data_IF_421994287158
#
_entry.id   IF_421994287158
#
_cell.length_a   1.000
_cell.length_b   1.000
_cell.length_c   1.000
_cell.angle_alpha   90.00
_cell.angle_beta   90.00
_cell.angle_gamma   90.00
#
_symmetry.space_group_name_H-M   'P 1'
#
loop_
_entity.id
_entity.type
_entity.pdbx_description
1 polymer ?
#
# COMPACT_ATOMS: atom_id res chain seq x y z
N UNK A 1 5.22 24.64 11.52
CA UNK A 1 5.51 24.16 10.16
C UNK A 1 4.50 24.75 9.98
N UNK A 2 3.18 25.17 10.11
CA UNK A 2 2.08 25.54 9.47
C UNK A 2 2.39 27.61 9.05
N UNK A 3 2.93 27.83 10.21
CA UNK A 3 3.05 28.95 10.08
C UNK A 3 4.45 29.55 9.06
N UNK A 4 5.39 28.44 8.80
CA UNK A 4 6.32 28.50 7.55
C UNK A 4 5.41 28.43 6.13
N UNK A 5 4.59 27.30 5.93
CA UNK A 5 4.13 26.87 4.90
C UNK A 5 3.47 28.66 4.77
N UNK A 6 2.25 29.37 5.84
CA UNK A 6 1.24 30.05 5.43
C UNK A 6 2.19 31.60 4.83
N UNK A 7 3.62 31.90 5.66
CA UNK A 7 4.52 32.57 5.12
C UNK A 7 5.43 32.50 3.78
N UNK A 8 5.03 31.27 3.03
CA UNK A 8 5.53 31.09 2.06
C UNK A 8 4.11 31.31 0.72
N UNK A 9 2.80 30.84 1.24
CA UNK A 9 1.84 31.14 0.17
C UNK A 9 1.31 32.59 0.50
N UNK A 10 1.52 33.76 1.39
CA UNK A 10 1.35 34.74 1.61
C UNK A 10 2.17 35.52 0.46
N UNK A 11 3.75 34.99 -0.32
CA UNK A 11 4.33 35.71 -1.02
C UNK A 11 3.62 35.73 -2.31
N UNK A 12 3.36 37.16 -2.84
CA UNK A 12 2.79 37.85 -4.10
C UNK A 12 3.22 37.17 -5.63
N UNK A 13 4.25 36.51 -5.23
CA UNK A 13 4.31 35.44 -6.66
C UNK A 13 4.02 34.26 -6.70
N UNK A 14 3.74 33.27 -5.25
CA UNK A 14 3.13 32.42 -5.11
C UNK A 14 1.49 32.64 -5.49
N UNK A 15 1.14 33.53 -4.47
CA UNK A 15 -0.58 33.90 -4.34
C UNK A 15 -1.03 34.37 -5.43
N UNK A 16 -0.39 35.16 -6.22
CA UNK A 16 -1.36 35.83 -7.48
C UNK A 16 -1.26 34.69 -8.71
N UNK A 17 -1.25 33.60 -8.51
CA UNK A 17 -0.70 32.57 -9.49
C UNK A 17 -1.76 31.21 -9.41
N UNK A 18 -2.20 31.20 -7.94
CA UNK A 18 -3.05 30.23 -7.46
C UNK A 18 -4.65 30.44 -7.40
N UNK A 19 -5.42 29.84 -8.69
CA UNK A 19 -6.81 29.86 -9.04
C UNK A 19 -7.89 29.25 -8.07
N UNK A 20 -7.11 28.42 -7.50
CA UNK A 20 -8.09 27.77 -6.27
C UNK A 20 -7.43 27.17 -4.95
N UNK A 21 -7.90 27.00 -3.84
CA UNK A 21 -7.48 26.26 -2.55
C UNK A 21 -8.71 25.39 -2.14
N UNK A 22 -8.56 24.07 -2.46
CA UNK A 22 -9.85 23.23 -1.81
C UNK A 22 -9.37 22.72 -0.24
N UNK A 23 -9.58 23.14 0.76
CA UNK A 23 -9.34 22.64 2.31
C UNK A 23 -9.97 21.52 2.45
N UNK A 24 -9.65 20.63 2.91
CA UNK A 24 -10.16 19.28 3.60
C UNK A 24 -9.79 19.07 5.12
N UNK A 25 -11.14 18.97 5.73
CA UNK A 25 -10.86 18.80 7.38
C UNK A 25 -10.39 17.77 7.61
N UNK A 26 -9.64 17.41 8.85
CA UNK A 26 -8.85 16.62 9.56
C UNK A 26 -9.86 15.95 9.93
N UNK A 27 -9.98 14.57 10.38
CA UNK A 27 -11.06 13.66 11.05
C UNK A 27 -10.52 12.94 11.91
N UNK A 28 -11.22 12.96 13.10
CA UNK A 28 -10.74 12.13 14.49
C UNK A 28 -10.65 10.62 14.12
N UNK A 29 -10.06 9.92 15.10
CA UNK A 29 -9.81 8.47 14.90
C UNK A 29 -11.70 8.19 15.31
N UNK A 30 -11.99 7.00 14.65
CA UNK A 30 -13.17 6.33 15.67
C UNK A 30 -12.21 4.92 16.23
N UNK A 31 -12.15 5.00 17.39
CA UNK A 31 -11.45 3.98 17.79
C UNK A 31 -12.50 3.07 18.68
N UNK A 32 -12.12 1.54 18.55
CA UNK A 32 -12.77 0.49 19.03
C UNK A 32 -12.28 -0.26 20.12
N UNK A 33 -12.31 -0.63 21.46
CA UNK A 33 -11.95 -1.37 22.33
C UNK A 33 -11.67 -2.73 21.06
N UNK A 34 -10.37 -3.67 21.62
CA UNK A 34 -10.19 -4.61 21.23
C UNK A 34 -11.26 -5.80 21.53
N UNK A 35 -11.57 -6.67 20.16
CA UNK A 35 -12.68 -7.50 19.91
C UNK A 35 -11.47 -8.60 21.53
N UNK A 36 -13.36 -9.05 22.16
CA UNK A 36 -13.39 -10.09 23.09
C UNK A 36 -12.68 -11.38 23.10
N UNK A 37 -12.62 -12.04 21.63
CA UNK A 37 -12.55 -13.19 21.38
C UNK A 37 -11.14 -12.96 20.70
N UNK A 38 -10.39 -12.09 20.27
CA UNK A 38 -8.74 -11.71 20.10
C UNK A 38 -8.38 -12.02 21.29
N UNK A 39 -7.40 -13.04 20.85
CA UNK A 39 -6.66 -13.74 21.46
C UNK A 39 -5.46 -12.42 22.45
N UNK A 40 -5.15 -13.65 23.71
CA UNK A 40 -4.37 -12.39 24.94
C UNK A 40 -2.88 -12.36 23.74
N UNK A 41 -2.13 -13.05 23.01
CA UNK A 41 -0.84 -12.91 22.76
C UNK A 41 -0.55 -11.70 21.96
N UNK A 42 -2.04 -11.80 20.77
CA UNK A 42 -2.11 -10.73 19.62
C UNK A 42 -2.39 -9.17 20.32
N UNK A 43 -3.30 -9.38 21.01
CA UNK A 43 -3.56 -8.08 22.26
C UNK A 43 -2.55 -7.16 22.92
N UNK A 44 -1.20 -8.65 23.38
CA UNK A 44 0.15 -7.99 24.08
C UNK A 44 0.56 -7.33 23.13
N UNK A 45 1.14 -8.20 21.67
CA UNK A 45 1.78 -7.51 20.26
C UNK A 45 1.07 -6.40 20.28
N UNK A 46 0.38 -5.91 19.84
CA UNK A 46 -0.71 -4.66 19.62
C UNK A 46 -0.44 -3.48 20.78
N UNK A 47 -0.30 -3.68 21.74
CA UNK A 47 -0.07 -2.70 23.14
C UNK A 47 1.87 -3.08 23.30
N UNK A 48 2.56 -3.80 22.70
CA UNK A 48 4.13 -3.23 22.46
C UNK A 48 4.23 -2.57 21.75
N UNK A 49 3.03 -2.67 20.27
CA UNK A 49 3.38 -1.58 19.68
C UNK A 49 2.80 0.10 19.60
N UNK A 50 2.08 0.17 20.77
CA UNK A 50 1.30 1.10 21.60
C UNK A 50 0.13 1.11 20.95
N UNK A 51 -0.55 0.56 20.55
CA UNK A 51 -1.92 0.12 19.97
C UNK A 51 -2.75 -0.35 20.52
N UNK A 52 -3.52 0.39 21.46
CA UNK A 52 -4.10 0.19 22.57
C UNK A 52 -6.06 -0.53 22.12
N UNK A 53 -6.23 0.52 21.06
CA UNK A 53 -7.59 0.18 20.76
C UNK A 53 -7.58 -0.09 19.57
N UNK A 54 -8.13 -0.81 18.16
CA UNK A 54 -8.61 -0.83 16.81
C UNK A 54 -9.38 0.26 16.14
N UNK A 55 -8.76 0.72 15.17
CA UNK A 55 -10.06 1.39 13.99
C UNK A 55 -11.38 0.79 13.85
N UNK A 56 -12.57 1.52 13.58
CA UNK A 56 -14.05 0.86 13.55
C UNK A 56 -13.83 0.20 12.54
N UNK A 57 -13.14 0.15 11.22
CA UNK A 57 -13.08 -0.99 9.73
C UNK A 57 -12.63 -1.59 10.41
N UNK A 58 -11.56 -1.80 11.46
CA UNK A 58 -10.27 -2.77 11.46
C UNK A 58 -10.86 -4.08 12.63
N UNK A 59 -12.50 -3.35 13.46
CA UNK A 59 -13.14 -4.37 14.55
C UNK A 59 -14.54 -4.77 13.53
N UNK A 60 -14.98 -4.16 12.37
CA UNK A 60 -15.74 -4.33 11.28
C UNK A 60 -14.97 -5.28 10.53
N UNK A 61 -14.25 -5.24 10.13
CA UNK A 61 -13.13 -6.52 9.25
C UNK A 61 -13.04 -7.59 10.02
N UNK A 62 -12.75 -7.80 11.37
CA UNK A 62 -12.59 -8.54 12.45
C UNK A 62 -14.01 -9.46 12.11
N UNK A 63 -14.94 -9.00 12.79
CA UNK A 63 -16.57 -9.34 12.87
C UNK A 63 -16.84 -10.33 11.77
N UNK A 64 -16.56 -9.72 10.49
CA UNK A 64 -16.93 -10.07 9.40
C UNK A 64 -15.81 -11.57 8.79
N UNK A 65 -14.54 -11.56 9.44
CA UNK A 65 -13.88 -12.66 9.56
C UNK A 65 -14.24 -13.66 10.52
N UNK A 66 -14.46 -13.04 11.66
CA UNK A 66 -15.52 -14.03 12.58
C UNK A 66 -16.53 -15.13 12.25
N UNK A 67 -17.56 -14.61 11.39
CA UNK A 67 -18.87 -15.26 10.52
C UNK A 67 -18.29 -15.71 9.46
N UNK A 68 -17.11 -15.58 8.98
CA UNK A 68 -16.72 -16.17 7.85
C UNK A 68 -17.30 -15.48 6.63
N UNK A 69 -18.10 -14.63 6.19
CA UNK A 69 -18.35 -13.60 5.21
C UNK A 69 -16.99 -12.86 4.51
N UNK A 70 -16.83 -13.05 2.89
CA UNK A 70 -16.55 -12.87 2.19
C UNK A 70 -16.05 -11.11 2.24
N UNK A 71 -15.40 -10.20 2.65
CA UNK A 71 -15.50 -8.89 2.59
C UNK A 71 -14.02 -7.81 1.91
N UNK A 72 -14.62 -6.46 1.82
CA UNK A 72 -13.84 -5.90 1.15
C UNK A 72 -13.28 -4.66 1.43
N UNK A 73 -11.99 -4.24 2.10
CA UNK A 73 -12.26 -2.89 2.81
C UNK A 73 -11.42 -1.66 2.01
N UNK A 74 -12.25 -0.55 2.12
CA UNK A 74 -11.89 0.56 0.77
C UNK A 74 -11.71 1.71 1.07
N UNK A 75 -10.61 1.71 2.50
CA UNK A 75 -9.99 3.17 2.88
C UNK A 75 -9.09 3.16 2.59
N UNK A 76 -8.39 5.07 2.96
CA UNK A 76 -7.17 5.97 2.41
C UNK A 76 -6.15 4.77 2.16
N UNK A 77 -5.25 5.40 1.76
CA UNK A 77 -4.10 4.67 2.00
C UNK A 77 -3.32 5.52 3.25
N UNK A 78 -2.67 4.63 3.72
CA UNK A 78 -2.23 4.93 5.63
C UNK A 78 -3.26 5.05 6.15
N UNK A 79 -4.32 4.20 6.17
CA UNK A 79 -5.42 4.04 7.15
C UNK A 79 -5.26 2.48 8.07
N UNK A 80 -4.20 1.95 8.10
CA UNK A 80 -4.19 0.61 9.19
C UNK A 80 -4.77 -0.49 8.19
N UNK A 81 -5.19 -0.72 7.04
CA UNK A 81 -5.94 -1.30 6.05
C UNK A 81 -5.01 -3.00 6.28
N UNK A 82 -3.44 -3.01 6.70
CA UNK A 82 -3.07 -4.35 6.63
C UNK A 82 -3.12 -5.09 7.69
N UNK A 83 -3.55 -4.65 8.75
CA UNK A 83 -4.54 -4.98 9.94
C UNK A 83 -5.66 -6.11 9.85
N UNK A 84 -6.68 -5.58 8.99
CA UNK A 84 -7.88 -5.92 9.01
C UNK A 84 -7.77 -7.33 8.16
N UNK A 85 -6.52 -7.85 7.63
CA UNK A 85 -5.93 -9.32 7.46
C UNK A 85 -5.69 -9.74 7.67
N UNK A 86 -4.03 -9.04 8.50
CA UNK A 86 -3.25 -9.75 9.16
C UNK A 86 -3.69 -10.13 10.82
N UNK A 87 -4.77 -9.27 11.44
CA UNK A 87 -5.13 -10.40 13.09
C UNK A 87 -5.96 -11.20 12.44
N UNK A 88 -6.89 -11.66 11.76
CA UNK A 88 -7.81 -12.97 11.80
C UNK A 88 -6.71 -13.74 11.23
N UNK A 89 -6.01 -13.79 10.15
CA UNK A 89 -4.75 -14.58 9.46
C UNK A 89 -3.81 -15.09 10.73
N UNK A 90 -3.34 -14.29 11.32
CA UNK A 90 -2.76 -14.66 12.46
C UNK A 90 -3.40 -15.58 13.37
N UNK A 91 -4.39 -14.82 13.91
CA UNK A 91 -4.70 -15.61 15.01
C UNK A 91 -5.63 -16.87 14.61
N UNK A 92 -6.11 -17.15 13.20
CA UNK A 92 -6.26 -18.89 13.29
C UNK A 92 -5.02 -19.81 12.72
N UNK A 93 -3.53 -18.83 12.55
CA UNK A 93 -2.44 -19.78 12.62
C UNK A 93 -2.11 -20.30 13.96
N UNK A 94 -2.46 -19.11 14.87
CA UNK A 94 -2.23 -19.43 16.24
C UNK A 94 -2.75 -20.73 16.55
N UNK A 95 -3.94 -20.25 16.47
CA UNK A 95 -5.17 -21.31 17.38
C UNK A 95 -5.14 -22.83 16.37
N UNK A 96 -4.82 -22.87 15.19
CA UNK A 96 -4.68 -23.67 14.29
C UNK A 96 -3.31 -24.01 13.40
N UNK A 97 -1.98 -24.65 13.78
CA UNK A 97 -0.70 -24.28 13.05
C UNK A 97 -0.52 -24.39 11.84
N UNK A 98 -1.67 -25.95 11.28
CA UNK A 98 -1.89 -25.98 9.91
C UNK A 98 -2.58 -25.40 9.18
N UNK A 99 -3.38 -24.64 9.43
CA UNK A 99 -3.79 -23.08 8.18
C UNK A 99 -3.24 -22.41 7.69
N UNK A 100 -3.51 -22.33 6.02
CA UNK A 100 -2.59 -21.31 5.26
C UNK A 100 -3.66 -20.40 4.73
N UNK A 101 -2.71 -18.96 4.36
CA UNK A 101 -3.49 -18.13 3.68
C UNK A 101 -2.40 -17.88 2.50
N UNK A 102 -3.21 -17.45 1.57
CA UNK A 102 -2.28 -16.80 0.25
C UNK A 102 -2.53 -15.47 0.08
N UNK A 103 -1.51 -14.75 -0.01
CA UNK A 103 -1.97 -13.06 0.10
C UNK A 103 -1.48 -12.67 -1.63
N UNK A 104 -1.92 -12.39 -2.30
CA UNK A 104 -1.88 -11.90 -3.68
C UNK A 104 -1.72 -10.49 -3.42
N UNK A 105 -0.43 -9.85 -4.35
CA UNK A 105 0.15 -8.36 -4.61
C UNK A 105 -0.04 -8.17 -5.57
N UNK A 106 -0.39 -7.23 -6.18
CA UNK A 106 0.15 -6.97 -8.36
C UNK A 106 1.69 -6.70 -8.43
N UNK A 107 2.56 -6.26 -7.40
CA UNK A 107 3.83 -6.29 -7.88
C UNK A 107 4.37 -6.64 -6.53
N UNK A 108 6.14 -7.08 -6.95
CA UNK A 108 7.06 -7.25 -6.12
C UNK A 108 7.07 -6.30 -4.91
N UNK A 109 7.34 -4.64 -5.02
CA UNK A 109 7.61 -3.92 -4.14
C UNK A 109 6.70 -3.91 -3.33
N UNK A 110 5.36 -3.71 -3.11
CA UNK A 110 4.71 -3.91 -2.42
C UNK A 110 4.18 -5.05 -1.62
N UNK A 111 4.24 -6.50 -2.33
CA UNK A 111 4.45 -8.03 -1.52
C UNK A 111 5.54 -7.62 -0.57
N UNK A 112 7.03 -6.77 -0.64
CA UNK A 112 7.99 -6.70 0.07
C UNK A 112 7.39 -6.07 1.68
N UNK A 113 6.59 -5.04 1.11
CA UNK A 113 6.45 -3.76 2.59
C UNK A 113 5.46 -4.71 3.10
N UNK A 114 4.21 -5.46 2.86
CA UNK A 114 3.56 -5.85 3.68
C UNK A 114 4.28 -7.29 4.56
N UNK A 115 5.44 -8.14 3.48
CA UNK A 115 5.70 -8.84 4.87
C UNK A 115 6.68 -8.42 5.44
N UNK A 116 7.68 -7.45 5.57
CA UNK A 116 8.38 -6.74 6.53
C UNK A 116 7.20 -6.55 7.91
N UNK A 117 5.79 -6.26 7.70
CA UNK A 117 5.18 -5.84 8.50
C UNK A 117 4.47 -7.04 9.33
N UNK A 118 4.39 -8.01 8.82
CA UNK A 118 3.65 -9.28 8.58
C UNK A 118 5.40 -10.14 9.59
N UNK A 119 6.37 -9.98 9.01
CA UNK A 119 7.45 -10.43 10.15
C UNK A 119 7.50 -9.69 11.35
N UNK A 120 7.42 -8.83 11.58
CA UNK A 120 7.28 -7.66 12.56
C UNK A 120 6.26 -8.22 13.73
N UNK A 121 5.53 -8.54 13.32
CA UNK A 121 3.95 -9.06 14.17
C UNK A 121 4.61 -10.32 14.84
N UNK A 122 4.85 -11.24 13.77
CA UNK A 122 5.19 -13.03 13.95
C UNK A 122 6.65 -12.82 15.11
N UNK A 123 7.60 -12.23 14.68
CA UNK A 123 8.67 -11.61 15.63
C UNK A 123 8.28 -10.97 17.07
N UNK A 124 7.52 -10.19 17.21
CA UNK A 124 7.03 -10.07 18.66
C UNK A 124 6.12 -11.17 19.00
N UNK A 125 5.08 -11.68 18.39
CA UNK A 125 4.62 -13.05 18.69
C UNK A 125 5.47 -14.43 19.49
N UNK A 126 6.79 -13.98 18.99
CA UNK A 126 7.24 -15.50 19.46
C UNK A 126 6.96 -16.99 18.83
N UNK A 127 5.93 -16.91 17.94
CA UNK A 127 5.52 -18.01 17.41
C UNK A 127 5.92 -18.69 16.36
N UNK A 128 6.02 -19.94 15.93
CA UNK A 128 6.92 -20.71 14.68
C UNK A 128 5.60 -20.08 13.89
N UNK A 129 5.59 -19.39 12.73
CA UNK A 129 4.71 -19.07 11.85
C UNK A 129 5.88 -18.62 10.50
N UNK A 130 5.56 -19.31 9.59
CA UNK A 130 6.05 -19.14 8.26
C UNK A 130 5.75 -18.75 7.51
N UNK A 131 5.92 -17.13 6.74
CA UNK A 131 5.76 -16.21 6.13
C UNK A 131 7.18 -16.22 5.05
N UNK A 132 6.21 -16.47 3.84
CA UNK A 132 7.39 -16.83 2.56
C UNK A 132 7.01 -16.00 1.20
N UNK A 133 7.72 -15.48 0.48
CA UNK A 133 7.51 -14.99 -1.27
C UNK A 133 7.96 -15.49 -1.53
N UNK A 134 6.36 -16.25 -2.42
CA UNK A 134 7.14 -16.92 -3.71
C UNK A 134 6.24 -16.16 -4.57
N UNK A 135 7.70 -15.92 -5.33
CA UNK A 135 7.69 -15.40 -7.05
C UNK A 135 9.12 -16.13 -8.09
N UNK A 136 9.24 -15.13 -9.35
CA UNK A 136 10.19 -15.73 -9.93
C UNK A 136 11.53 -15.77 -9.93
N UNK A 137 11.92 -14.66 -8.65
CA UNK A 137 13.22 -15.02 -8.27
C UNK A 137 13.32 -16.17 -7.04
N UNK A 138 12.52 -17.12 -6.51
CA UNK A 138 12.86 -17.73 -5.20
C UNK A 138 13.53 -18.49 -5.42
N UNK A 139 14.07 -19.17 -4.71
CA UNK A 139 15.42 -20.31 -5.31
C UNK A 139 15.09 -22.13 -5.38
N UNK A 140 15.64 -22.42 -6.45
CA UNK A 140 14.64 -24.07 -6.47
C UNK A 140 14.61 -24.48 -5.02
N UNK A 141 15.79 -24.39 -4.08
CA UNK A 141 15.61 -25.37 -3.13
C UNK A 141 14.78 -24.73 -1.58
N UNK A 142 14.39 -22.84 -1.63
CA UNK A 142 13.58 -22.20 -0.97
C UNK A 142 11.97 -22.95 -1.04
N UNK A 143 11.63 -23.26 -2.65
CA UNK A 143 10.82 -23.83 -3.25
C UNK A 143 10.07 -24.91 -2.49
N UNK A 144 10.90 -25.70 -2.15
CA UNK A 144 10.46 -27.02 -1.71
C UNK A 144 10.23 -26.78 0.36
N UNK A 145 10.47 -25.62 1.18
CA UNK A 145 10.44 -25.39 2.12
C UNK A 145 9.17 -24.69 2.24
N UNK A 146 9.06 -24.17 0.98
CA UNK A 146 7.71 -22.89 1.02
C UNK A 146 6.38 -23.58 1.23
N UNK A 147 6.54 -25.02 0.03
CA UNK A 147 5.55 -25.77 0.02
C UNK A 147 4.97 -26.51 1.21
N UNK A 148 6.03 -27.17 2.03
CA UNK A 148 6.08 -27.59 2.92
C UNK A 148 5.48 -26.81 4.26
N UNK A 149 6.34 -26.05 4.72
CA UNK A 149 5.95 -25.36 5.74
C UNK A 149 5.51 -23.93 5.72
N UNK A 150 5.44 -23.39 5.08
CA UNK A 150 4.82 -22.09 4.41
C UNK A 150 3.59 -21.83 4.89
N UNK A 151 3.22 -20.87 6.51
CA UNK A 151 2.03 -21.18 6.69
C UNK A 151 1.56 -19.57 6.00
N UNK A 152 1.94 -19.11 5.29
CA UNK A 152 1.65 -17.59 4.97
C UNK A 152 2.37 -17.47 3.49
N UNK A 153 2.02 -17.60 2.82
CA UNK A 153 2.27 -17.56 0.98
C UNK A 153 2.03 -16.19 0.48
N UNK A 154 3.24 -15.29 0.13
CA UNK A 154 2.88 -14.04 -0.79
C UNK A 154 3.32 -14.47 -2.15
N UNK A 155 2.31 -13.71 -3.14
CA UNK A 155 2.89 -14.16 -4.48
C UNK A 155 1.53 -12.99 -5.23
N UNK A 156 2.24 -13.16 -6.11
CA UNK A 156 1.65 -11.99 -7.59
C UNK A 156 0.47 -13.05 -8.16
N UNK A 157 -0.53 -13.05 -8.88
CA UNK A 157 -1.48 -13.36 -9.76
C UNK A 157 -0.36 -14.53 -11.00
N UNK A 158 0.28 -13.80 -11.24
CA UNK A 158 1.44 -14.37 -12.49
C UNK A 158 1.80 -15.77 -12.08
N UNK A 159 2.53 -15.66 -10.59
CA UNK A 159 3.16 -16.65 -10.06
C UNK A 159 2.34 -17.54 -9.60
N UNK A 160 0.58 -17.44 -9.31
CA UNK A 160 -0.28 -18.24 -8.32
C UNK A 160 -0.74 -18.89 -9.89
N UNK A 161 -0.73 -18.11 -11.33
CA UNK A 161 -1.33 -18.73 -12.38
C UNK A 161 -0.37 -19.84 -12.98
N UNK A 162 0.81 -19.62 -12.73
CA UNK A 162 1.52 -19.91 -13.97
C UNK A 162 2.84 -21.20 -12.50
N UNK A 163 3.04 -20.41 -11.53
CA UNK A 163 3.76 -21.44 -10.70
C UNK A 163 3.22 -22.43 -9.37
N UNK A 164 2.20 -21.84 -9.43
CA UNK A 164 1.98 -22.39 -8.26
C UNK A 164 0.58 -23.74 -8.62
N UNK A 165 -0.76 -23.20 -9.30
CA UNK A 165 -1.93 -23.61 -9.78
C UNK A 165 -1.31 -24.99 -10.62
N UNK A 166 -0.74 -25.10 -11.34
CA UNK A 166 -0.50 -26.08 -12.68
C UNK A 166 0.67 -26.98 -11.45
N UNK A 167 1.21 -26.85 -10.44
CA UNK A 167 1.82 -27.91 -9.92
C UNK A 167 0.97 -27.81 -8.22
N UNK A 168 -0.49 -27.78 -8.49
CA UNK A 168 -0.87 -27.93 -7.74
C UNK A 168 -0.90 -29.62 -6.10
N UNK A 169 -0.24 -30.60 -7.11
CA UNK A 169 -0.39 -31.90 -6.72
C UNK A 169 1.16 -31.59 -5.64
N UNK A 170 2.04 -30.76 -5.77
CA UNK A 170 3.28 -30.53 -5.29
C UNK A 170 2.79 -29.50 -3.48
N UNK A 171 1.49 -28.63 -4.05
CA UNK A 171 0.85 -28.03 -2.70
C UNK A 171 -0.15 -28.67 -2.15
N UNK A 172 -0.28 -29.73 -2.06
CA UNK A 172 -1.59 -30.34 -1.82
C UNK A 172 -1.85 -29.95 -0.28
N UNK A 173 -1.29 -30.36 0.22
CA UNK A 173 -1.18 -29.75 1.45
C UNK A 173 -1.50 -28.03 2.25
N UNK A 174 -0.75 -27.36 1.31
CA UNK A 174 -0.97 -26.07 1.10
C UNK A 174 -2.52 -25.80 1.52
N UNK A 175 -2.87 -26.23 -0.41
CA UNK A 175 -4.51 -26.29 -0.57
C UNK A 175 -5.34 -27.08 0.87
N UNK A 176 -5.65 -27.95 0.80
CA UNK A 176 -6.47 -28.53 1.79
C UNK A 176 -6.42 -27.79 3.44
N UNK A 177 -5.77 -26.91 3.20
CA UNK A 177 -5.69 -26.09 4.63
C UNK A 177 -5.68 -24.61 4.41
N UNK A 178 -6.10 -24.14 3.28
CA UNK A 178 -6.26 -22.93 3.06
C UNK A 178 -7.37 -22.24 3.79
N UNK A 179 -7.05 -21.75 4.75
CA UNK A 179 -8.51 -21.00 5.05
C UNK A 179 -8.64 -19.50 4.55
N UNK A 180 -7.55 -18.99 4.06
CA UNK A 180 -7.59 -17.24 3.64
C UNK A 180 -7.33 -16.93 2.06
N UNK A 181 -7.69 -15.97 1.62
CA UNK A 181 -7.29 -15.91 0.30
C UNK A 181 -7.68 -14.37 0.90
N UNK A 182 -6.36 -13.20 0.40
CA UNK A 182 -6.36 -11.71 0.63
C UNK A 182 -5.44 -11.39 -0.64
N UNK A 183 -6.44 -10.51 -1.15
CA UNK A 183 -5.96 -9.91 -2.40
C UNK A 183 -6.13 -8.20 -2.43
N UNK A 184 -4.74 -7.73 -2.32
CA UNK A 184 -4.55 -6.60 -1.81
C UNK A 184 -4.39 -5.45 -3.52
N UNK A 185 -4.51 -4.08 -3.25
CA UNK A 185 -4.85 -3.44 -4.53
C UNK A 185 -5.46 -3.41 -5.25
N UNK A 186 -6.89 -4.17 -5.25
CA UNK A 186 -7.69 -4.13 -6.05
C UNK A 186 -8.19 -3.81 -6.98
N UNK A 187 -7.96 -2.64 -6.64
CA UNK A 187 -8.28 -1.44 -7.83
C UNK A 187 -7.84 -1.43 -9.25
N UNK A 188 -6.14 -1.90 -8.94
CA UNK A 188 -5.37 -2.42 -10.17
C UNK A 188 -6.02 -3.98 -11.06
N UNK A 189 -6.72 -4.54 -10.56
CA UNK A 189 -7.21 -5.64 -11.49
C UNK A 189 -8.43 -5.25 -12.12
N UNK A 190 -8.13 -4.41 -12.87
CA UNK A 190 -8.98 -3.72 -13.93
C UNK A 190 -8.55 -3.91 -15.73
N UNK A 191 -10.23 -3.83 -16.29
CA UNK A 191 -9.81 -3.92 -17.80
C UNK A 191 -9.74 -5.42 -18.08
N UNK A 192 -8.15 -5.58 -19.37
CA UNK A 192 -8.03 -6.60 -19.45
C UNK A 192 -7.27 -7.63 -18.42
N UNK A 193 -5.96 -6.83 -17.58
CA UNK A 193 -5.72 -7.45 -16.49
C UNK A 193 -6.60 -8.03 -15.73
N UNK A 194 -7.87 -7.10 -15.26
CA UNK A 194 -9.09 -7.75 -14.86
C UNK A 194 -10.07 -8.94 -15.02
N UNK A 195 -10.21 -8.95 -16.13
CA UNK A 195 -10.37 -10.17 -16.49
C UNK A 195 -9.22 -11.24 -16.52
N UNK A 196 -8.05 -11.53 -16.54
CA UNK A 196 -7.17 -12.31 -16.57
C UNK A 196 -7.18 -12.96 -14.77
N UNK A 197 -7.14 -11.60 -13.95
CA UNK A 197 -7.01 -12.25 -12.98
C UNK A 197 -8.35 -12.87 -12.05
N UNK A 198 -9.84 -12.68 -12.40
CA UNK A 198 -10.98 -12.96 -12.39
C UNK A 198 -10.49 -14.78 -12.84
N UNK A 199 -10.39 -15.00 -14.16
CA UNK A 199 -10.26 -15.94 -14.39
C UNK A 199 -9.41 -16.87 -13.53
N UNK A 200 -7.84 -16.19 -13.23
CA UNK A 200 -6.86 -17.20 -12.08
C UNK A 200 -7.77 -17.44 -10.79
N UNK A 201 -8.55 -16.37 -10.39
CA UNK A 201 -9.36 -16.83 -8.80
C UNK A 201 -10.53 -17.75 -9.45
N UNK A 202 -11.08 -18.24 -10.54
CA UNK A 202 -11.92 -19.15 -11.11
C UNK A 202 -11.08 -20.43 -10.99
N UNK A 203 -10.23 -20.79 -11.51
CA UNK A 203 -9.34 -22.05 -10.90
C UNK A 203 -9.13 -22.21 -9.89
N UNK A 204 -8.51 -21.23 -9.25
CA UNK A 204 -7.89 -21.20 -7.62
C UNK A 204 -9.19 -21.38 -7.14
N UNK A 205 -10.53 -21.14 -6.80
CA UNK A 205 -11.27 -22.02 -6.21
C UNK A 205 -12.20 -23.29 -6.74
N UNK A 206 -12.09 -23.58 -7.93
CA UNK A 206 -12.00 -25.20 -8.58
C UNK A 206 -11.32 -25.89 -7.83
N UNK A 207 -10.19 -25.53 -8.13
CA UNK A 207 -8.64 -25.99 -6.45
C UNK A 207 -9.25 -26.43 -5.34
N UNK A 208 -9.32 -25.26 -4.58
CA UNK A 208 -10.01 -25.32 -3.35
C UNK A 208 -11.19 -26.28 -3.51
N UNK A 209 -12.18 -26.55 -3.89
CA UNK A 209 -13.57 -27.48 -4.25
C UNK A 209 -12.62 -28.84 -4.31
N UNK A 210 -11.96 -28.85 -5.12
CA UNK A 210 -11.33 -30.39 -5.72
C UNK A 210 -10.40 -30.54 -4.10
N UNK A 211 -10.15 -29.85 -2.90
CA UNK A 211 -8.74 -30.35 -2.00
C UNK A 211 -10.23 -30.03 -0.96
N UNK A 212 -10.99 -29.97 -0.77
CA UNK A 212 -11.94 -29.50 -0.10
C UNK A 212 -11.98 -28.23 1.13
N UNK A 213 -10.98 -27.32 0.79
CA UNK A 213 -11.30 -26.01 1.25
C UNK A 213 -11.96 -25.06 0.82
N UNK A 214 -12.42 -23.93 1.76
CA UNK A 214 -12.97 -23.06 1.61
C UNK A 214 -12.89 -21.69 1.82
N UNK A 215 -11.69 -20.94 1.38
CA UNK A 215 -10.81 -19.91 1.45
C UNK A 215 -12.06 -18.58 2.27
N UNK A 216 -11.82 -18.10 2.93
CA UNK A 216 -12.51 -16.77 3.63
C UNK A 216 -11.37 -15.57 2.55
N UNK A 217 -12.58 -15.07 1.36
CA UNK A 217 -11.57 -13.93 0.66
C UNK A 217 -11.38 -12.72 1.52
N UNK A 218 -10.64 -11.69 1.26
CA UNK A 218 -10.80 -10.66 2.36
C UNK A 218 -9.74 -9.75 0.59
N UNK A 219 -10.26 -8.19 0.68
CA UNK A 219 -9.72 -7.65 -0.48
C UNK A 219 -9.70 -6.25 0.12
N UNK A 220 -8.74 -6.11 -0.21
CA UNK A 220 -8.24 -4.35 0.00
C UNK A 220 -7.99 -3.34 -1.05
N UNK A 221 -8.82 -2.03 -0.83
CA UNK A 221 -8.08 -1.26 -2.14
C UNK A 221 -8.42 0.38 -1.54
N UNK A 222 -7.84 1.28 -2.61
CA UNK A 222 -7.63 2.24 -2.28
C UNK A 222 -9.57 3.21 -2.67
N UNK A 223 -9.54 3.99 -2.47
CA UNK A 223 -10.92 4.85 -2.56
C UNK A 223 -11.47 4.40 -4.01
N UNK A 224 -12.41 3.40 -4.54
CA UNK A 224 -12.98 3.45 -6.04
C UNK A 224 -14.47 4.20 -6.08
N UNK A 225 -14.86 4.26 -6.94
CA UNK A 225 -16.47 4.47 -7.23
C UNK A 225 -17.35 3.44 -7.23
N UNK A 226 -16.74 2.23 -7.25
CA UNK A 226 -17.72 0.98 -7.19
C UNK A 226 -17.24 -0.69 -6.89
N UNK A 227 -16.78 -0.07 -5.41
CA UNK A 227 -15.80 -1.06 -4.73
C UNK A 227 -16.73 -2.69 -4.48
N UNK A 228 -17.70 -2.50 -3.77
CA UNK A 228 -18.67 -3.80 -3.92
C UNK A 228 -18.45 -4.59 -5.12
N UNK A 229 -19.43 -3.80 -6.14
CA UNK A 229 -19.40 -4.38 -7.90
C UNK A 229 -17.99 -4.98 -8.16
N UNK A 230 -17.25 -3.97 -8.14
CA UNK A 230 -15.41 -4.75 -8.40
C UNK A 230 -15.32 -5.92 -7.64
N UNK A 231 -14.89 -5.82 -6.48
CA UNK A 231 -15.01 -7.10 -5.55
C UNK A 231 -15.57 -8.32 -6.44
N UNK A 232 -17.12 -8.44 -5.65
CA UNK A 232 -18.04 -9.34 -6.26
C UNK A 232 -17.74 -9.56 -8.08
N UNK A 233 -17.57 -8.92 -8.70
CA UNK A 233 -17.23 -9.75 -10.18
C UNK A 233 -15.50 -9.79 -9.92
N UNK A 234 -14.50 -9.80 -9.25
CA UNK A 234 -13.32 -10.41 -9.30
C UNK A 234 -13.56 -11.21 -8.66
N UNK A 235 -14.32 -11.90 -7.48
CA UNK A 235 -13.94 -13.62 -7.21
C UNK A 235 -15.42 -13.93 -7.29
N UNK A 236 -16.69 -13.55 -7.85
CA UNK A 236 -17.72 -14.08 -8.10
C UNK A 236 -18.46 -14.65 -6.85
N UNK A 237 -18.26 -14.04 -6.34
CA UNK A 237 -19.00 -14.29 -4.67
C UNK A 237 -19.28 -13.10 -3.96
N UNK A 238 -20.87 -12.82 -3.28
CA UNK A 238 -21.18 -11.63 -2.74
C UNK A 238 -20.04 -11.45 -1.63
N UNK A 239 -19.91 -10.05 -1.65
CA UNK A 239 -18.91 -9.51 -0.61
C UNK A 239 -19.60 -8.50 0.68
N UNK A 240 -19.38 -8.44 1.95
CA UNK A 240 -19.78 -6.77 2.78
C UNK A 240 -18.76 -6.06 2.40
N UNK A 241 -18.83 -5.03 2.75
CA UNK A 241 -18.07 -3.85 2.27
C UNK A 241 -17.70 -2.92 3.22
N UNK A 242 -16.96 -2.72 3.86
CA UNK A 242 -16.14 -1.86 4.73
C UNK A 242 -15.53 -0.48 4.08
N UNK A 243 -16.51 0.67 3.66
CA UNK A 243 -16.06 2.22 3.44
C UNK A 243 -15.62 3.37 4.24
N UNK A 244 -16.08 3.02 5.53
CA UNK A 244 -15.56 4.00 6.57
C UNK A 244 -14.44 3.80 7.20
N UNK A 245 -13.79 4.94 7.14
CA UNK A 245 -12.52 4.55 7.58
C UNK A 245 -12.50 4.58 9.21
N UNK A 246 -11.75 4.35 9.98
CA UNK A 246 -11.99 4.62 11.31
C UNK A 246 -10.61 5.51 11.51
N UNK A 247 -9.75 5.60 10.49
CA UNK A 247 -8.50 6.27 11.00
C UNK A 247 -8.49 7.38 11.03
N UNK A 248 -7.64 8.32 11.43
CA UNK A 248 -7.31 10.17 11.47
C UNK A 248 -7.03 10.39 10.41
N UNK A 249 -7.63 11.49 10.06
CA UNK A 249 -6.63 12.29 8.88
C UNK A 249 -6.29 13.59 9.43
N UNK A 250 -5.06 14.03 8.81
CA UNK A 250 -4.91 15.65 9.10
C UNK A 250 -5.09 16.10 8.42
N UNK A 251 -5.87 17.56 8.79
CA UNK A 251 -6.22 18.79 7.50
C UNK A 251 -4.93 18.67 6.22
N UNK A 252 -5.87 18.98 5.03
CA UNK A 252 -4.95 18.84 3.70
C UNK A 252 -5.60 20.24 3.02
N UNK A 253 -4.67 21.27 2.58
CA UNK A 253 -4.68 22.17 1.70
C UNK A 253 -4.73 21.92 0.40
N UNK A 254 -5.03 21.79 -0.69
CA UNK A 254 -5.02 21.49 -2.43
C UNK A 254 -4.68 22.55 -3.00
N UNK A 255 -3.86 23.38 -3.60
CA UNK A 255 -3.67 24.43 -4.31
C UNK A 255 -3.56 24.17 -6.28
N UNK A 256 -4.64 24.84 -6.19
CA UNK A 256 -4.49 25.09 -7.84
C UNK A 256 -3.37 25.84 -8.61
N UNK A 257 -2.32 25.65 -9.06
CA UNK A 257 -1.33 26.71 -9.75
C UNK A 257 -1.40 26.96 -10.90
N UNK A 258 -1.87 28.31 -10.99
CA UNK A 258 -1.43 28.14 -12.71
C UNK A 258 -0.58 28.66 -12.89
N UNK A 259 0.83 28.38 -13.62
CA UNK A 259 1.74 29.06 -14.21
C UNK A 259 1.56 30.41 -14.63
N UNK A 260 2.44 31.74 -14.41
CA UNK A 260 1.94 32.75 -15.32
C UNK A 260 1.93 32.83 -16.59
N UNK A 261 1.53 33.42 -16.92
CA UNK A 261 1.27 34.20 -18.67
C UNK A 261 2.57 34.73 -18.84
N UNK A 262 3.70 34.16 -19.49
CA UNK A 262 4.85 35.11 -20.03
C UNK A 262 4.29 35.75 -21.44
N UNK A 263 3.91 35.56 -22.07
CA UNK A 263 3.09 36.48 -23.46
C UNK A 263 1.67 36.52 -23.52
N UNK A 264 1.42 37.16 -22.98
CA UNK A 264 0.03 37.86 -23.08
C UNK A 264 -0.77 37.82 -24.29
N UNK A 265 -0.43 38.29 -25.69
CA UNK A 265 -0.96 37.99 -26.60
C UNK A 265 -0.92 36.82 -27.28
N UNK A 266 -0.18 35.97 -27.15
CA UNK A 266 0.24 34.54 -27.42
C UNK A 266 -0.45 33.18 -25.95
N UNK A 267 -0.74 34.43 -25.36
CA UNK A 267 -1.40 33.32 -23.97
C UNK A 267 -0.63 32.40 -23.37
N UNK A 268 1.11 31.99 -23.95
CA UNK A 268 1.99 31.32 -23.52
C UNK A 268 1.69 31.73 -21.82
N UNK A 269 1.69 30.43 -21.30
CA UNK A 269 2.22 30.37 -19.89
C UNK A 269 3.49 29.61 -19.37
N UNK A 270 4.44 30.14 -18.79
CA UNK A 270 5.79 29.33 -17.96
C UNK A 270 5.50 28.00 -18.14
N UNK A 271 7.08 27.32 -18.32
CA UNK A 271 7.07 26.34 -18.45
C UNK A 271 6.44 25.63 -16.84
N UNK A 272 5.56 24.52 -16.69
CA UNK A 272 5.53 23.88 -15.36
C UNK A 272 6.85 23.39 -15.00
N UNK A 273 7.84 22.87 -15.59
CA UNK A 273 9.10 22.66 -14.30
C UNK A 273 9.67 23.61 -14.35
N UNK A 274 10.28 24.66 -15.11
CA UNK A 274 10.02 25.95 -14.30
C UNK A 274 9.33 26.38 -12.82
N UNK A 275 8.15 25.84 -13.17
CA UNK A 275 7.30 26.42 -11.74
C UNK A 275 7.75 25.55 -10.35
N UNK A 276 7.38 23.89 -11.03
CA UNK A 276 7.62 23.23 -10.05
C UNK A 276 9.50 23.27 -9.19
N UNK A 277 9.93 23.30 -10.36
CA UNK A 277 11.57 23.57 -9.53
C UNK A 277 11.54 25.06 -8.77
N UNK A 278 10.81 26.12 -9.34
CA UNK A 278 10.38 26.83 -7.94
C UNK A 278 10.03 26.64 -6.82
N UNK A 279 9.03 25.72 -6.94
CA UNK A 279 7.88 25.69 -5.71
C UNK A 279 8.81 25.08 -4.69
N UNK A 280 9.54 23.83 -5.42
CA UNK A 280 10.47 22.97 -4.78
C UNK A 280 11.51 23.42 -3.93
N UNK A 281 12.33 24.20 -4.50
CA UNK A 281 13.00 25.32 -4.05
C UNK A 281 12.99 25.66 -2.76
N UNK A 282 11.44 26.29 -3.44
CA UNK A 282 10.95 27.40 -1.75
C UNK A 282 10.80 26.34 -0.77
N UNK A 283 10.23 25.28 -0.81
CA UNK A 283 9.75 24.40 -0.03
C UNK A 283 10.92 23.42 0.82
N UNK A 284 12.18 23.30 -0.03
CA UNK A 284 13.20 22.87 0.41
C UNK A 284 13.93 23.59 1.04
N UNK A 285 14.01 24.63 1.02
CA UNK A 285 14.79 25.74 1.89
C UNK A 285 14.23 25.79 2.96
N UNK A 286 13.18 25.55 3.37
CA UNK A 286 12.26 26.03 4.77
C UNK A 286 12.18 24.73 5.45
N UNK A 287 13.06 23.99 4.88
CA UNK A 287 12.94 21.61 5.70
C UNK A 287 11.94 21.57 5.52
N UNK A 288 10.83 21.56 4.24
CA UNK A 288 9.98 21.15 4.43
C UNK A 288 9.76 19.87 3.59
N UNK A 289 9.32 18.46 4.08
CA UNK A 289 9.53 17.66 3.05
C UNK A 289 8.65 17.72 2.07
N UNK A 290 9.37 17.52 0.69
CA UNK A 290 8.30 17.55 -0.57
C UNK A 290 8.72 16.65 -1.56
N UNK A 291 7.43 16.07 -2.31
CA UNK A 291 7.68 14.96 -3.40
C UNK A 291 7.44 15.47 -4.57
N UNK A 292 8.17 15.99 -5.66
CA UNK A 292 7.52 16.08 -7.41
C UNK A 292 7.12 15.06 -8.10
N UNK A 293 6.09 14.97 -8.67
CA UNK A 293 5.52 14.04 -10.04
C UNK A 293 5.62 15.05 -10.96
N UNK A 294 6.61 13.90 -11.93
CA UNK A 294 6.62 14.19 -13.34
C UNK A 294 6.42 13.60 -14.18
N UNK A 295 5.99 14.35 -15.49
CA UNK A 295 4.77 13.47 -16.35
C UNK A 295 5.95 12.46 -17.39
N UNK A 296 6.97 12.67 -17.37
CA UNK A 296 8.12 11.47 -17.97
C UNK A 296 9.23 11.75 -16.92
N UNK A 297 10.16 9.93 -17.47
CA UNK A 297 11.39 9.76 -16.86
C UNK A 297 12.78 10.72 -16.85
N UNK A 298 12.30 11.53 -17.98
CA UNK A 298 13.11 12.59 -18.34
C UNK A 298 13.03 13.87 -17.54
N UNK A 299 11.90 14.35 -17.10
CA UNK A 299 11.24 15.23 -16.62
C UNK A 299 11.98 15.15 -15.47
N UNK A 300 11.70 13.72 -14.91
CA UNK A 300 12.24 13.86 -13.33
C UNK A 300 14.02 13.81 -13.34
N UNK A 301 14.65 13.48 -13.97
CA UNK A 301 16.10 13.63 -14.05
C UNK A 301 16.51 14.98 -14.48
N UNK A 302 16.06 15.63 -15.22
CA UNK A 302 15.91 17.39 -15.42
C UNK A 302 15.92 18.10 -14.43
N UNK A 303 14.37 17.57 -13.73
CA UNK A 303 13.69 18.54 -12.42
C UNK A 303 15.31 18.18 -11.13
N UNK A 304 15.47 16.77 -11.46
CA UNK A 304 16.25 16.43 -9.93
C UNK A 304 18.09 16.92 -10.39
N UNK A 305 18.16 17.22 -11.33
CA UNK A 305 19.92 17.90 -11.40
C UNK A 305 18.84 19.44 -11.88
N UNK A 306 18.63 20.15 -12.07
CA UNK A 306 18.09 21.49 -11.61
C UNK A 306 18.32 21.96 -10.20
N UNK A 307 17.49 20.95 -9.56
CA UNK A 307 17.21 21.15 -8.18
C UNK A 307 18.37 20.86 -7.27
N UNK A 308 19.27 19.86 -7.78
CA UNK A 308 20.68 19.85 -7.17
C UNK A 308 21.92 20.67 -7.44
N UNK A 309 21.71 21.63 -8.66
CA UNK A 309 22.59 22.36 -9.56
C UNK A 309 22.21 23.95 -8.64
N UNK A 310 20.76 23.79 -8.14
CA UNK A 310 20.98 24.92 -7.22
C UNK A 310 21.28 25.33 -5.79
N UNK A 311 21.32 24.09 -5.34
CA UNK A 311 21.41 23.79 -3.81
C UNK A 311 22.98 23.75 -3.64
N UNK A 312 24.21 23.35 -4.61
CA UNK A 312 25.56 23.19 -5.30
C UNK A 312 25.57 24.45 -5.15
N UNK A 313 24.92 25.39 -6.02
CA UNK A 313 25.46 26.91 -6.17
C UNK A 313 25.21 27.62 -4.76
N UNK A 314 24.02 27.27 -3.73
CA UNK A 314 23.63 28.29 -2.92
C UNK A 314 24.39 27.71 -1.24
N UNK A 315 24.89 28.36 -1.50
CA UNK A 315 26.53 28.21 -0.49
C UNK A 315 25.95 28.54 1.43
N UNK A 316 24.66 29.06 1.43
CA UNK A 316 23.81 29.53 2.62
C UNK A 316 22.72 28.37 3.08
N UNK A 317 22.23 27.70 2.06
CA UNK A 317 21.57 26.66 2.19
C UNK A 317 22.10 25.39 3.39
N UNK A 318 21.13 25.29 4.26
CA UNK A 318 21.46 24.16 5.17
C UNK A 318 20.81 22.73 4.60
N UNK A 319 20.49 22.51 3.15
CA UNK A 319 19.69 21.63 2.85
C UNK A 319 21.25 21.06 1.69
N UNK A 320 21.01 19.95 1.77
CA UNK A 320 22.35 19.34 1.19
C UNK A 320 21.95 18.77 -0.02
N UNK A 321 22.72 19.01 -1.34
CA UNK A 321 22.26 17.95 -2.72
C UNK A 321 22.35 16.51 -2.46
N UNK A 322 22.71 15.96 -1.45
CA UNK A 322 22.88 14.43 -1.15
C UNK A 322 20.86 14.27 -0.60
N UNK A 323 20.30 15.24 -0.17
CA UNK A 323 19.28 14.83 0.24
C UNK A 323 18.06 15.04 -1.25
N UNK A 324 18.48 15.19 -2.44
CA UNK A 324 17.61 15.46 -3.63
C UNK A 324 17.95 14.30 -4.17
N UNK A 325 16.56 13.73 -4.12
CA UNK A 325 16.79 11.87 -5.21
C UNK A 325 15.82 11.81 -5.79
N UNK A 326 15.93 11.88 -7.39
CA UNK A 326 14.93 11.75 -8.43
C UNK A 326 14.46 9.72 -8.34
N UNK A 327 13.61 9.88 -8.69
CA UNK A 327 12.93 7.94 -8.55
C UNK A 327 12.04 7.94 -9.50
N UNK A 328 12.32 7.07 -10.34
CA UNK A 328 11.70 6.92 -11.29
C UNK A 328 11.64 5.01 -11.77
N UNK A 329 11.25 4.34 -12.65
CA UNK A 329 11.08 3.51 -13.74
C UNK A 329 12.60 3.23 -14.27
N UNK A 330 13.05 2.30 -14.48
CA UNK A 330 14.53 1.73 -15.31
C UNK A 330 15.82 2.23 -14.28
N UNK A 331 15.49 2.51 -13.05
CA UNK A 331 16.40 2.45 -11.87
C UNK A 331 16.35 1.13 -11.27
N UNK A 332 17.66 0.15 -10.96
CA UNK A 332 17.88 -0.82 -10.41
C UNK A 332 16.84 -1.42 -9.40
N UNK A 333 16.92 -2.67 -8.79
CA UNK A 333 15.68 -2.70 -7.93
C UNK A 333 16.61 -1.71 -6.26
N UNK A 334 17.79 -2.48 -6.33
CA UNK A 334 18.70 -1.48 -4.95
C UNK A 334 18.70 -0.48 -4.88
N UNK A 335 19.11 0.32 -5.79
CA UNK A 335 18.79 1.65 -5.71
C UNK A 335 17.64 2.67 -5.66
N UNK A 336 16.56 1.86 -6.08
CA UNK A 336 15.28 2.52 -5.60
C UNK A 336 14.93 2.49 -4.01
N UNK A 337 14.91 1.23 -3.13
CA UNK A 337 15.38 0.54 -1.69
C UNK A 337 16.22 1.83 -1.30
N UNK A 338 17.33 2.09 -2.12
CA UNK A 338 18.14 3.04 -1.36
C UNK A 338 17.69 4.34 -1.22
N UNK A 339 16.56 4.69 -1.89
CA UNK A 339 16.58 6.26 -1.83
C UNK A 339 15.26 6.04 -1.31
N UNK A 340 14.19 5.29 -1.05
CA UNK A 340 12.76 4.86 -0.09
C UNK A 340 13.28 5.20 1.04
N UNK A 341 14.66 4.03 1.39
CA UNK A 341 15.11 4.29 3.06
C UNK A 341 15.27 5.52 3.04
N UNK A 342 16.12 6.70 2.18
CA UNK A 342 16.26 7.41 2.72
C UNK A 342 15.75 8.72 2.89
N UNK A 343 14.37 8.84 2.05
CA UNK A 343 13.05 9.38 2.46
C UNK A 343 12.44 9.20 3.89
N UNK A 344 12.45 8.04 4.59
CA UNK A 344 12.08 7.26 5.83
C UNK A 344 12.78 8.16 6.72
N UNK A 345 14.28 8.58 6.64
CA UNK A 345 15.34 9.33 7.84
C UNK A 345 15.28 10.85 7.74
#
# INVERSE_FOLDING_TARGET
MENKIESLLQRKKFNDNIEYVFNIAGTDGDLRPFPDDLIPEIKQVLQQRNIRQLYSHQTESWEFAQKRRDFTVVTPTASGKTMTYNLPVLQEIILNPTSKALYLFPTKALSQDQMNEVHDLITLLQKDIKVYTFDGDTPANARQAIRKQGNIVVTNPDMLHQGIMPHHTKWMQFFQNLKFVVIDEMHIYRGVFGSHMTNVIRRLKRLCEFYRSDPLFILCSATIANPKEHAERLIEKPVQIIEKSGAPTSPKKIFFYNPPVVNKELGIRSSYIKQARYLANNFIKHNIQTIVFALSRLNVEVLTKYLKDDFESDRESMSKPEKIAGYRGGYLPKRRREIEKGIRK
#
